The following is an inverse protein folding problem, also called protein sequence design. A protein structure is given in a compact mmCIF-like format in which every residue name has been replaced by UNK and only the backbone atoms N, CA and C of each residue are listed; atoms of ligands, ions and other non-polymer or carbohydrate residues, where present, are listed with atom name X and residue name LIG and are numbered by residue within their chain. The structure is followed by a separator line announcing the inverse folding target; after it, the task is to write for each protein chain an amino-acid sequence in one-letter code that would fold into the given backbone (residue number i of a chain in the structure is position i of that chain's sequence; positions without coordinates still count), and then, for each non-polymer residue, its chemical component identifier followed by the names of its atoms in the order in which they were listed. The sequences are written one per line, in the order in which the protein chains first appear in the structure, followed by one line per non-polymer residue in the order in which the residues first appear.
data_IF_007015372436
#
_entry.id   IF_007015372436
#
_cell.length_a   1.000
_cell.length_b   1.000
_cell.length_c   1.000
_cell.angle_alpha   90.00
_cell.angle_beta   90.00
_cell.angle_gamma   90.00
#
_symmetry.space_group_name_H-M   'P 1'
#
loop_
_entity.id
_entity.type
_entity.pdbx_description
1 polymer ?
#
# COMPACT_ATOMS: atom_id res chain seq x y z
N UNK A 1 24.80 34.25 -33.44
CA UNK A 1 23.98 33.73 -32.30
C UNK A 1 23.86 32.53 -32.55
N UNK A 2 24.03 31.91 -30.95
CA UNK A 2 23.79 30.29 -31.27
C UNK A 2 22.44 30.65 -30.24
N UNK A 3 21.41 30.13 -30.72
CA UNK A 3 20.15 29.80 -29.54
C UNK A 3 20.84 28.81 -29.15
N UNK A 4 20.17 29.28 -27.55
CA UNK A 4 20.60 28.34 -26.33
C UNK A 4 19.59 27.29 -26.27
N UNK A 5 19.61 26.05 -26.47
CA UNK A 5 18.50 25.07 -26.14
C UNK A 5 18.08 25.33 -25.05
N UNK A 6 16.65 25.53 -24.79
CA UNK A 6 16.37 26.32 -23.71
C UNK A 6 15.34 24.54 -23.43
N UNK A 7 16.36 23.89 -22.26
CA UNK A 7 15.77 22.49 -21.86
C UNK A 7 14.25 22.53 -21.28
N UNK A 8 13.16 22.17 -22.26
CA UNK A 8 11.66 22.07 -21.67
C UNK A 8 12.07 21.83 -20.11
N UNK A 9 11.54 22.07 -19.01
CA UNK A 9 11.09 21.80 -17.18
C UNK A 9 9.56 21.76 -17.71
N UNK A 10 9.16 20.45 -16.66
CA UNK A 10 8.00 20.11 -16.53
C UNK A 10 7.51 19.18 -15.40
N UNK A 11 6.66 18.83 -14.50
CA UNK A 11 6.62 17.93 -13.32
C UNK A 11 4.96 17.03 -14.05
N UNK A 12 5.35 16.13 -13.82
CA UNK A 12 3.87 15.15 -13.94
C UNK A 12 3.78 13.97 -13.73
N UNK A 13 2.90 13.26 -13.03
CA UNK A 13 2.58 11.99 -12.64
C UNK A 13 2.61 10.78 -13.79
N UNK A 14 3.33 9.59 -13.54
CA UNK A 14 3.33 8.48 -13.76
C UNK A 14 2.38 7.66 -13.90
N UNK A 15 1.77 7.27 -15.01
CA UNK A 15 0.49 6.46 -14.74
C UNK A 15 0.41 5.25 -13.93
N UNK A 16 -0.86 4.70 -13.12
CA UNK A 16 -0.49 3.69 -12.47
C UNK A 16 -0.59 2.46 -13.40
N UNK A 17 -0.16 1.48 -13.11
CA UNK A 17 0.12 0.02 -13.95
C UNK A 17 -0.27 -1.27 -12.98
N UNK A 18 -0.27 -0.46 -12.16
CA UNK A 18 -0.61 -1.51 -10.38
C UNK A 18 -2.29 -1.66 -10.39
N UNK A 19 -2.87 -3.04 -10.45
CA UNK A 19 -4.28 -3.00 -9.74
C UNK A 19 -4.56 -2.41 -8.48
N UNK A 20 -4.95 -1.33 -7.86
CA UNK A 20 -5.50 -0.89 -6.71
C UNK A 20 -6.80 -1.53 -6.41
N UNK A 21 -6.03 -1.75 -5.01
CA UNK A 21 -7.24 -2.74 -3.56
C UNK A 21 -7.20 -1.61 -2.66
N UNK A 22 -8.90 -1.51 -2.35
CA UNK A 22 -9.29 -0.83 -0.59
C UNK A 22 -7.97 -1.64 0.44
N UNK A 23 -7.35 -0.71 0.78
CA UNK A 23 -6.56 -0.37 2.39
C UNK A 23 -5.13 -1.46 1.64
N UNK A 24 -4.98 -1.49 0.67
CA UNK A 24 -3.68 -1.96 -0.10
C UNK A 24 -2.76 -0.76 0.01
N UNK A 25 -1.53 -0.82 0.38
CA UNK A 25 -0.81 -0.14 -0.06
C UNK A 25 -0.17 0.17 -1.96
N UNK A 26 -0.29 1.31 -2.49
CA UNK A 26 0.20 1.55 -4.05
C UNK A 26 1.13 2.36 -4.15
N UNK A 27 1.74 2.80 -4.88
CA UNK A 27 2.48 3.54 -5.56
C UNK A 27 1.90 5.08 -6.40
N UNK A 28 2.28 5.93 -6.75
CA UNK A 28 2.65 7.17 -7.24
C UNK A 28 3.51 7.95 -7.04
N UNK A 29 3.80 7.56 -8.62
CA UNK A 29 5.27 8.64 -8.60
C UNK A 29 5.45 10.08 -9.48
N UNK A 30 5.52 10.97 -9.17
CA UNK A 30 5.88 12.33 -9.76
C UNK A 30 7.06 12.44 -10.46
N UNK A 31 7.51 12.90 -11.31
CA UNK A 31 8.62 13.17 -12.36
C UNK A 31 8.73 14.49 -12.56
N UNK A 32 9.72 15.07 -12.13
CA UNK A 32 10.36 16.30 -12.14
C UNK A 32 11.61 16.23 -13.51
N UNK A 33 11.14 17.18 -14.76
CA UNK A 33 12.22 16.86 -15.80
C UNK A 33 12.66 18.76 -15.33
N UNK A 34 13.86 18.62 -15.56
CA UNK A 34 14.77 19.86 -15.34
C UNK A 34 14.37 20.78 -14.64
N UNK A 35 13.81 20.34 -13.67
CA UNK A 35 13.19 21.38 -12.38
C UNK A 35 13.87 20.81 -11.01
N UNK A 36 13.45 21.49 -9.76
CA UNK A 36 13.53 21.08 -8.61
C UNK A 36 12.84 21.64 -7.58
N UNK A 37 11.60 21.27 -7.13
CA UNK A 37 11.15 21.94 -6.52
C UNK A 37 11.67 22.64 -4.98
N UNK A 38 11.34 23.73 -4.52
CA UNK A 38 11.69 24.83 -3.33
C UNK A 38 11.02 24.52 -2.54
N UNK A 39 9.79 23.67 -1.91
CA UNK A 39 9.28 23.21 -1.10
C UNK A 39 9.11 22.15 -0.64
N UNK A 40 8.32 21.63 0.14
CA UNK A 40 7.94 20.12 0.69
C UNK A 40 7.01 19.72 -0.70
N UNK A 41 7.05 18.84 -1.47
CA UNK A 41 5.89 18.39 -2.34
C UNK A 41 4.68 17.95 -1.71
N UNK A 42 3.59 18.14 -1.45
CA UNK A 42 2.62 17.81 -0.89
C UNK A 42 1.43 17.75 -1.54
N UNK A 43 1.13 16.74 -2.12
CA UNK A 43 -0.39 16.21 -3.19
C UNK A 43 -1.28 16.99 -2.43
N UNK A 44 -2.20 17.41 -2.96
CA UNK A 44 -3.98 17.72 -2.06
C UNK A 44 -4.61 16.57 -2.00
N UNK A 45 -5.54 16.80 -0.76
CA UNK A 45 -5.76 16.12 0.16
C UNK A 45 -6.77 15.59 -0.92
N UNK A 46 -7.27 14.01 -1.08
CA UNK A 46 -8.43 13.27 -1.54
C UNK A 46 -8.89 12.55 -0.25
N UNK A 47 -10.72 12.62 -0.88
CA UNK A 47 -11.73 11.96 0.12
C UNK A 47 -11.41 10.34 -0.12
N UNK A 48 -10.95 9.53 1.03
CA UNK A 48 -10.87 8.54 1.28
C UNK A 48 -9.61 7.97 0.63
N UNK A 49 -8.42 8.68 0.50
CA UNK A 49 -7.41 8.18 -0.25
C UNK A 49 -6.28 9.00 1.11
N UNK A 50 -5.63 7.87 1.61
CA UNK A 50 -4.28 8.13 2.43
C UNK A 50 -2.96 8.36 1.26
N UNK A 51 -2.41 9.42 1.51
CA UNK A 51 -1.18 9.67 0.36
C UNK A 51 0.06 10.35 1.75
N UNK A 52 0.92 9.12 2.04
CA UNK A 52 1.65 8.86 2.51
C UNK A 52 3.18 9.63 2.34
N UNK A 53 4.23 9.94 3.03
CA UNK A 53 5.61 11.00 2.49
C UNK A 53 6.13 10.24 1.62
N UNK A 54 7.18 10.84 0.53
CA UNK A 54 7.82 10.21 -0.72
C UNK A 54 9.20 9.62 -0.07
N UNK A 55 9.20 8.99 -0.89
CA UNK A 55 10.54 8.07 -1.30
C UNK A 55 11.32 8.97 -2.03
N UNK A 56 12.14 9.82 -2.42
CA UNK A 56 12.70 10.55 -3.42
C UNK A 56 14.22 10.65 -3.99
N UNK A 57 14.00 9.93 -5.25
CA UNK A 57 14.78 9.44 -6.08
C UNK A 57 15.42 10.24 -7.75
N UNK A 58 16.59 9.47 -7.97
CA UNK A 58 16.83 10.27 -9.50
C UNK A 58 17.39 9.46 -10.07
N UNK A 59 16.90 9.68 -11.55
CA UNK A 59 17.19 8.31 -12.51
C UNK A 59 18.61 8.78 -13.36
N UNK A 60 18.68 8.36 -14.51
CA UNK A 60 20.05 8.40 -15.18
C UNK A 60 19.76 9.45 -16.44
N UNK A 61 18.58 10.23 -16.49
CA UNK A 61 18.28 11.24 -17.05
C UNK A 61 18.37 12.37 -16.22
N UNK A 62 18.84 12.39 -14.86
CA UNK A 62 18.83 13.21 -13.74
C UNK A 62 17.71 13.86 -13.50
N UNK A 63 16.68 13.14 -14.00
CA UNK A 63 15.15 13.47 -13.28
C UNK A 63 14.74 13.07 -11.81
N UNK A 64 14.05 14.16 -10.93
CA UNK A 64 13.96 13.92 -9.80
C UNK A 64 12.82 13.08 -9.57
N UNK A 65 12.65 11.91 -9.10
CA UNK A 65 11.13 11.07 -8.92
C UNK A 65 10.96 11.27 -7.38
N UNK A 66 9.51 11.42 -7.25
CA UNK A 66 8.80 11.58 -5.98
C UNK A 66 8.04 10.36 -5.96
N UNK A 67 8.39 9.28 -5.31
CA UNK A 67 7.40 8.26 -5.25
C UNK A 67 6.42 7.83 -4.01
N UNK A 68 5.19 8.63 -3.95
CA UNK A 68 4.65 8.89 -3.11
C UNK A 68 3.51 7.04 -2.59
N UNK A 69 3.40 6.54 -1.64
CA UNK A 69 2.79 5.58 -1.26
C UNK A 69 1.62 5.91 -0.88
N UNK A 70 0.62 5.56 -1.23
CA UNK A 70 -0.84 5.42 -1.50
C UNK A 70 -2.06 4.38 -0.94
N UNK A 71 -2.76 4.63 -0.13
CA UNK A 71 -3.74 3.61 0.51
C UNK A 71 -5.44 4.08 0.24
N UNK A 72 -5.95 3.71 -0.69
CA UNK A 72 -7.50 4.02 -0.98
C UNK A 72 -8.88 3.21 0.25
N UNK A 73 -9.47 3.68 0.47
CA UNK A 73 -9.89 3.26 1.79
C UNK A 73 -11.31 2.68 1.40
N UNK A 74 -11.75 3.11 -0.06
CA UNK A 74 -12.95 2.41 -0.37
C UNK A 74 -12.74 2.16 -2.51
N UNK A 75 -13.26 1.14 -2.96
CA UNK A 75 -13.31 1.18 -4.41
C UNK A 75 -14.02 2.51 -5.22
N UNK A 76 -13.58 2.50 -6.23
CA UNK A 76 -14.56 3.60 -6.75
C UNK A 76 -13.00 4.09 -7.52
N UNK A 77 -13.23 5.79 -8.33
CA UNK A 77 -12.71 5.84 -9.23
C UNK A 77 -12.04 7.61 -8.41
N UNK A 78 -10.61 7.72 -8.22
CA UNK A 78 -9.67 8.76 -7.37
C UNK A 78 -9.34 9.72 -8.78
N UNK A 79 -9.12 10.91 -8.18
CA UNK A 79 -8.53 11.98 -9.09
C UNK A 79 -8.12 12.87 -8.17
N UNK A 80 -6.72 13.08 -8.21
CA UNK A 80 -5.77 14.36 -7.35
C UNK A 80 -5.80 15.48 -8.42
N UNK A 81 -6.69 16.37 -7.52
CA UNK A 81 -6.63 17.56 -8.51
C UNK A 81 -5.24 18.57 -9.05
N UNK A 82 -5.20 19.12 -10.08
CA UNK A 82 -3.71 20.21 -10.11
C UNK A 82 -3.92 20.58 -9.13
N UNK A 83 -2.27 20.90 -9.00
CA UNK A 83 -1.87 21.88 -8.38
C UNK A 83 -0.38 22.56 -8.92
N UNK A 84 -0.16 23.74 -8.07
CA UNK A 84 1.10 23.98 -8.02
C UNK A 84 2.07 24.20 -7.25
N UNK A 85 3.40 24.14 -7.77
CA UNK A 85 4.88 23.83 -6.93
C UNK A 85 5.30 25.19 -7.14
N UNK A 86 6.39 25.70 -6.70
CA UNK A 86 7.30 26.51 -6.85
C UNK A 86 8.33 26.08 -6.87
N UNK A 87 9.14 26.12 -8.25
CA UNK A 87 10.77 25.39 -8.74
C UNK A 87 11.50 26.20 -8.55
N UNK A 88 13.36 25.69 -9.06
CA UNK A 88 14.00 26.81 -8.94
C UNK A 88 13.80 27.55 -10.57
N UNK A 89 13.16 27.24 -11.35
CA UNK A 89 12.81 27.31 -12.56
C UNK A 89 11.06 28.53 -12.59
N UNK A 90 10.88 28.58 -11.29
CA UNK A 90 9.31 29.17 -11.12
C UNK A 90 8.46 28.44 -10.89
N UNK A 91 6.81 29.07 -11.15
CA UNK A 91 5.85 27.65 -10.84
C UNK A 91 5.38 26.92 -11.79
N UNK A 92 5.26 25.76 -11.47
CA UNK A 92 5.21 24.67 -12.23
C UNK A 92 3.97 24.00 -11.68
N UNK A 93 2.85 23.91 -12.74
CA UNK A 93 1.68 23.35 -12.56
C UNK A 93 1.49 21.48 -12.85
N UNK A 94 0.82 20.88 -11.86
CA UNK A 94 1.01 18.98 -12.14
C UNK A 94 -0.35 18.87 -12.56
N UNK A 95 -0.13 18.50 -13.48
CA UNK A 95 -1.39 18.04 -14.06
C UNK A 95 -2.49 16.96 -13.26
N UNK A 96 -3.43 16.90 -13.06
CA UNK A 96 -4.76 15.75 -12.68
C UNK A 96 -4.19 14.68 -12.56
N UNK A 97 -4.06 13.47 -12.01
CA UNK A 97 -4.20 12.65 -12.73
C UNK A 97 -5.20 11.13 -11.96
N UNK A 98 -5.76 10.66 -12.66
CA UNK A 98 -6.94 9.63 -12.10
C UNK A 98 -6.64 8.17 -12.22
N UNK A 99 -7.24 7.67 -11.07
CA UNK A 99 -7.31 6.47 -11.09
C UNK A 99 -8.18 5.40 -10.79
N UNK A 100 -8.74 4.01 -10.99
CA UNK A 100 -9.78 3.11 -10.34
C UNK A 100 -8.65 1.91 -9.50
N UNK A 101 -9.83 2.29 -8.35
CA UNK A 101 -9.30 1.05 -7.13
C UNK A 101 -10.73 -0.02 -7.24
N UNK A 102 -10.58 -0.90 -7.52
CA UNK A 102 -11.28 -2.29 -8.00
C UNK A 102 -12.04 -2.82 -6.69
N UNK A 103 -13.31 -3.07 -6.71
CA UNK A 103 -14.29 -3.68 -5.61
C UNK A 103 -13.46 -5.13 -5.56
N UNK A 104 -12.84 -5.39 -4.04
CA UNK A 104 -12.60 -6.64 -3.40
C UNK A 104 -14.09 -6.86 -2.92
N UNK A 105 -14.24 -8.29 -2.71
CA UNK A 105 -14.86 -9.62 -2.74
C UNK A 105 -14.01 -9.85 -0.96
N UNK A 106 -14.84 -9.48 0.07
CA UNK A 106 -14.38 -9.95 1.22
C UNK A 106 -15.40 -11.41 2.05
N UNK A 107 -14.66 -11.91 1.60
CA UNK A 107 -15.28 -13.07 2.26
C UNK A 107 -16.22 -12.25 3.53
N UNK A 108 -17.22 -13.54 4.08
CA UNK A 108 -18.08 -13.42 5.29
C UNK A 108 -17.16 -14.03 6.88
N UNK A 109 -16.85 -12.73 7.53
CA UNK A 109 -16.48 -13.13 8.38
C UNK A 109 -17.32 -13.65 9.69
N UNK A 110 -17.13 -14.49 10.52
CA UNK A 110 -18.02 -14.70 11.69
C UNK A 110 -17.86 -13.63 12.76
N UNK A 111 -18.54 -13.64 13.42
CA UNK A 111 -19.04 -12.90 14.45
C UNK A 111 -17.69 -12.47 15.70
N UNK A 112 -17.20 -14.09 16.02
CA UNK A 112 -16.02 -14.29 16.15
C UNK A 112 -14.88 -14.65 15.46
N UNK A 113 -14.71 -14.33 13.96
CA UNK A 113 -13.46 -14.73 13.10
C UNK A 113 -12.57 -13.39 13.32
N UNK A 114 -11.41 -14.11 13.24
CA UNK A 114 -10.53 -12.92 12.60
C UNK A 114 -9.78 -13.56 11.09
N UNK A 115 -10.26 -12.24 10.35
CA UNK A 115 -9.29 -13.24 9.00
C UNK A 115 -8.06 -12.40 8.86
N UNK A 116 -7.33 -13.44 8.39
CA UNK A 116 -5.44 -13.34 8.61
C UNK A 116 -5.52 -13.47 6.99
N UNK A 117 -4.36 -12.02 6.61
CA UNK A 117 -4.46 -12.12 5.44
C UNK A 117 -2.76 -11.49 5.03
N UNK A 118 -1.98 -12.29 4.11
CA UNK A 118 -1.07 -11.88 3.65
C UNK A 118 -1.07 -11.06 1.91
N UNK A 119 -0.90 -9.80 1.94
CA UNK A 119 -1.08 -9.31 0.33
C UNK A 119 0.52 -9.13 -0.04
N UNK A 120 1.14 -9.12 -1.25
CA UNK A 120 2.05 -9.00 -2.05
C UNK A 120 1.88 -8.58 -3.51
N UNK A 121 2.55 -7.35 -3.81
CA UNK A 121 2.92 -6.85 -4.66
C UNK A 121 2.42 -7.28 -6.12
N UNK A 122 1.48 -6.94 -7.10
CA UNK A 122 0.75 -7.91 -7.98
C UNK A 122 1.31 -7.09 -8.98
N UNK A 123 2.89 -7.83 -9.26
CA UNK A 123 3.52 -7.04 -10.24
C UNK A 123 4.97 -8.27 -10.45
N UNK A 124 6.01 -8.03 -11.58
CA UNK A 124 6.96 -8.59 -11.32
C UNK A 124 8.27 -8.15 -10.50
N UNK A 125 8.54 -8.99 -9.67
CA UNK A 125 9.53 -8.75 -8.32
C UNK A 125 11.03 -8.99 -9.25
N UNK A 126 11.75 -7.63 -9.29
CA UNK A 126 13.37 -8.64 -9.55
C UNK A 126 13.90 -9.15 -8.51
N UNK A 127 15.20 -9.85 -8.75
CA UNK A 127 16.24 -10.16 -7.36
C UNK A 127 17.22 -8.80 -7.38
N UNK A 128 17.43 -8.87 -6.32
CA UNK A 128 17.94 -7.26 -5.42
C UNK A 128 16.97 -6.24 -5.49
N UNK A 129 16.05 -6.17 -5.74
CA UNK A 129 14.69 -5.36 -5.99
C UNK A 129 14.24 -5.18 -4.37
N UNK A 130 13.99 -4.23 -3.22
CA UNK A 130 13.49 -4.54 -2.32
C UNK A 130 11.86 -4.17 -3.05
N UNK A 131 11.19 -5.14 -2.22
CA UNK A 131 9.57 -4.79 -2.13
C UNK A 131 8.57 -4.63 -0.91
N UNK A 132 7.48 -4.64 -0.64
CA UNK A 132 6.82 -3.89 0.58
C UNK A 132 5.77 -5.51 0.51
N UNK A 133 5.89 -5.91 1.83
CA UNK A 133 4.50 -6.97 2.08
C UNK A 133 3.56 -6.35 3.00
N UNK A 134 2.38 -6.86 2.78
CA UNK A 134 0.97 -6.51 3.98
C UNK A 134 0.65 -7.62 4.77
N UNK A 135 0.66 -7.28 6.05
CA UNK A 135 0.54 -8.43 6.61
C UNK A 135 -1.05 -7.91 7.05
N UNK A 136 -1.96 -8.21 7.10
CA UNK A 136 -4.04 -7.62 7.60
C UNK A 136 -4.57 -8.61 8.08
N UNK A 137 -5.33 -8.22 9.60
CA UNK A 137 -5.84 -8.70 10.22
C UNK A 137 -7.77 -8.15 10.02
N UNK A 138 -8.01 -8.98 9.67
CA UNK A 138 -9.40 -8.14 9.94
C UNK A 138 -10.89 -8.75 10.68
N UNK A 139 -11.77 -8.20 11.08
CA UNK A 139 -12.86 -8.52 11.83
C UNK A 139 -13.98 -8.03 11.58
N UNK A 140 -15.18 -8.49 11.90
CA UNK A 140 -16.58 -7.80 11.35
C UNK A 140 -16.57 -6.28 12.51
N UNK A 141 -16.92 -5.45 11.48
CA UNK A 141 -17.06 -3.74 12.34
C UNK A 141 -17.85 -3.91 13.25
N UNK A 142 -17.32 -3.62 14.43
CA UNK A 142 -17.59 -3.03 15.55
C UNK A 142 -16.73 -3.92 16.53
N UNK A 143 -16.18 -4.93 15.98
CA UNK A 143 -15.28 -5.86 17.22
C UNK A 143 -14.04 -5.38 17.52
N UNK A 144 -13.50 -5.23 17.98
CA UNK A 144 -12.08 -4.63 18.89
C UNK A 144 -11.14 -5.54 19.53
N UNK A 145 -9.97 -5.41 17.79
CA UNK A 145 -8.60 -6.08 18.20
C UNK A 145 -8.14 -5.46 19.33
N UNK A 146 -7.46 -6.39 20.37
CA UNK A 146 -6.69 -5.53 21.31
C UNK A 146 -5.14 -6.52 20.91
N UNK A 147 -4.11 -5.71 20.96
CA UNK A 147 -3.11 -6.05 20.04
C UNK A 147 -2.18 -6.80 21.09
N UNK A 148 -2.21 -8.13 21.43
CA UNK A 148 -0.91 -8.45 22.63
C UNK A 148 0.62 -8.94 22.32
N UNK A 149 0.59 -8.91 20.75
CA UNK A 149 2.29 -9.13 20.11
C UNK A 149 2.21 -8.32 18.18
N UNK A 150 3.50 -8.82 18.42
CA UNK A 150 4.06 -8.00 16.94
C UNK A 150 3.69 -9.12 15.89
N UNK A 151 3.47 -9.20 14.68
CA UNK A 151 3.52 -10.86 13.66
C UNK A 151 4.76 -10.95 13.58
N UNK A 152 5.15 -12.13 14.00
CA UNK A 152 6.07 -13.14 13.90
C UNK A 152 6.68 -14.18 12.70
N UNK A 153 7.53 -14.64 12.50
CA UNK A 153 7.54 -15.19 11.07
C UNK A 153 9.27 -15.28 10.91
N UNK A 154 9.65 -16.05 10.56
CA UNK A 154 11.44 -16.57 10.19
C UNK A 154 11.39 -16.67 8.09
N UNK A 155 11.82 -15.23 7.75
CA UNK A 155 11.93 -15.14 6.33
C UNK A 155 13.25 -15.79 6.18
N UNK A 156 13.94 -16.93 6.19
CA UNK A 156 14.89 -17.58 5.71
C UNK A 156 15.54 -17.32 4.53
N UNK A 157 14.62 -17.12 3.56
CA UNK A 157 14.73 -17.03 1.73
C UNK A 157 14.98 -14.71 1.83
N UNK A 158 15.21 -14.30 2.58
CA UNK A 158 14.46 -12.48 2.21
C UNK A 158 15.42 -12.16 3.77
N UNK A 159 16.02 -10.90 3.35
CA UNK A 159 16.44 -10.09 4.35
C UNK A 159 14.83 -9.14 4.54
N UNK A 160 14.56 -8.92 5.78
CA UNK A 160 13.69 -8.32 5.95
C UNK A 160 13.81 -6.81 7.43
N UNK A 161 12.88 -5.70 7.09
CA UNK A 161 13.22 -5.36 7.71
C UNK A 161 12.33 -5.67 9.27
N UNK A 162 11.73 -5.15 10.60
CA UNK A 162 11.05 -5.81 11.49
C UNK A 162 9.55 -5.12 11.03
N UNK A 163 8.96 -5.77 10.93
CA UNK A 163 7.46 -4.89 11.10
C UNK A 163 7.59 -3.49 11.36
N UNK A 164 6.86 -2.85 10.62
CA UNK A 164 5.98 -1.13 10.77
C UNK A 164 5.30 -1.49 12.28
N UNK A 165 4.85 -0.04 12.64
CA UNK A 165 3.48 0.16 13.81
C UNK A 165 2.17 -0.21 12.90
N UNK A 166 1.42 -0.89 13.63
CA UNK A 166 0.37 -1.60 13.51
C UNK A 166 -0.71 0.03 12.78
N UNK A 167 -1.23 -0.35 11.79
CA UNK A 167 -2.06 1.01 11.15
C UNK A 167 -3.50 0.49 11.39
N UNK A 168 -4.32 1.41 11.33
CA UNK A 168 -6.06 0.69 11.59
C UNK A 168 -6.69 1.06 9.92
N UNK A 169 -7.24 -0.20 9.81
CA UNK A 169 -7.78 -0.34 7.98
C UNK A 169 -9.33 -0.80 8.67
N UNK A 170 -9.76 0.51 7.19
CA UNK A 170 -11.43 -0.23 7.45
C UNK A 170 -11.71 -0.23 5.92
N UNK A 171 -12.30 -1.48 5.66
CA UNK A 171 -12.76 -1.95 4.38
C UNK A 171 -14.58 -2.00 4.51
N UNK A 172 -15.14 -1.61 3.01
CA UNK A 172 -16.26 -1.40 2.70
C UNK A 172 -16.26 -2.20 1.54
N UNK A 173 -16.79 -2.78 1.22
CA UNK A 173 -16.74 -3.26 -0.42
C UNK A 173 -18.57 -4.85 0.11
N UNK A 174 -19.38 -4.63 -0.95
CA UNK A 174 -20.63 -5.48 -1.07
C UNK A 174 -21.15 -4.78 -0.04
N UNK A 175 -21.25 -3.75 1.10
CA UNK A 175 -21.88 -4.08 2.41
C UNK A 175 -21.35 -4.70 3.36
N UNK A 176 -20.23 -5.57 3.02
CA UNK A 176 -19.63 -5.85 3.89
C UNK A 176 -18.92 -5.10 4.15
N UNK A 177 -19.21 -4.63 6.13
CA UNK A 177 -18.23 -3.55 6.61
C UNK A 177 -16.93 -4.40 7.60
N UNK A 178 -15.72 -4.55 7.36
CA UNK A 178 -14.88 -4.94 8.15
C UNK A 178 -13.54 -4.01 8.56
N UNK A 179 -12.97 -4.47 10.03
CA UNK A 179 -12.24 -3.56 9.90
C UNK A 179 -11.46 -4.35 10.74
N UNK A 180 -9.83 -3.64 11.16
CA UNK A 180 -9.32 -4.27 11.70
C UNK A 180 -7.26 -3.51 11.52
N UNK A 181 -6.31 -4.52 10.95
CA UNK A 181 -4.99 -3.79 10.98
C UNK A 181 -4.31 -4.35 9.93
N UNK A 182 -3.28 -3.27 10.02
CA UNK A 182 -2.02 -3.53 8.59
C UNK A 182 -1.00 -3.25 9.58
N UNK A 183 -0.20 -4.40 9.08
CA UNK A 183 1.36 -4.29 9.05
C UNK A 183 2.12 -4.48 7.83
N UNK A 184 3.12 -3.46 7.73
CA UNK A 184 3.85 -3.20 6.57
C UNK A 184 5.66 -4.24 6.70
N UNK A 185 6.21 -4.21 5.77
CA UNK A 185 7.56 -4.74 6.24
C UNK A 185 7.93 -4.82 4.56
N UNK A 186 9.68 -4.86 4.41
CA UNK A 186 10.41 -3.91 3.52
C UNK A 186 10.98 -5.38 3.24
N UNK A 187 10.89 -6.26 1.93
CA UNK A 187 11.75 -7.37 2.04
C UNK A 187 12.55 -7.32 0.81
N UNK A 188 13.90 -8.20 0.92
CA UNK A 188 14.94 -8.48 -0.34
C UNK A 188 14.94 -9.45 -0.21
N UNK A 189 14.41 -10.59 -1.84
CA UNK A 189 14.66 -11.81 -1.95
C UNK A 189 16.20 -11.65 -2.31
N UNK A 190 16.80 -13.18 -1.21
CA UNK A 190 18.30 -13.54 -1.57
C UNK A 190 18.30 -14.25 -2.58
N UNK A 191 17.05 -15.25 -3.45
CA UNK A 191 17.21 -16.20 -4.38
C UNK A 191 16.07 -15.83 -5.74
N UNK A 192 16.90 -15.80 -6.81
CA UNK A 192 15.89 -15.88 -7.96
C UNK A 192 14.80 -17.04 -8.24
N UNK A 193 13.68 -16.64 -9.00
CA UNK A 193 13.02 -17.66 -9.33
C UNK A 193 10.91 -17.61 -8.33
N UNK A 194 10.58 -18.96 -8.20
CA UNK A 194 9.30 -19.20 -6.82
C UNK A 194 9.84 -18.84 -5.79
N UNK A 195 9.41 -18.26 -5.27
CA UNK A 195 9.27 -17.36 -3.77
C UNK A 195 8.04 -17.94 -3.35
N UNK A 196 8.41 -18.05 -1.72
CA UNK A 196 7.15 -18.87 -0.94
C UNK A 196 7.50 -17.69 0.57
N UNK A 197 6.33 -17.40 0.92
CA UNK A 197 6.75 -16.06 2.05
C UNK A 197 6.21 -17.26 3.36
N UNK A 198 6.95 -17.24 4.35
CA UNK A 198 6.92 -18.50 5.34
C UNK A 198 5.40 -18.09 5.94
N UNK A 199 5.40 -18.53 7.28
CA UNK A 199 3.74 -18.58 7.83
C UNK A 199 3.97 -17.80 8.76
N UNK A 200 3.11 -16.75 8.65
CA UNK A 200 3.28 -15.63 9.83
C UNK A 200 2.25 -15.73 10.83
N UNK A 201 2.52 -15.85 12.20
CA UNK A 201 1.59 -16.38 13.27
C UNK A 201 1.28 -14.85 14.37
N UNK A 202 0.88 -14.72 14.62
CA UNK A 202 0.44 -13.35 15.54
C UNK A 202 -0.73 -13.74 16.76
N UNK A 203 -0.45 -13.48 17.71
CA UNK A 203 -1.39 -13.69 18.83
C UNK A 203 -1.87 -12.77 19.04
N UNK A 204 -3.27 -13.12 19.54
CA UNK A 204 -4.23 -11.40 19.28
C UNK A 204 -5.06 -11.79 20.24
N UNK A 205 -5.74 -10.98 21.32
CA UNK A 205 -6.95 -11.04 21.91
C UNK A 205 -8.04 -10.24 21.44
N UNK A 206 -9.25 -10.98 20.88
CA UNK A 206 -10.55 -10.49 20.75
C UNK A 206 -11.12 -10.03 22.02
N UNK A 207 -11.81 -8.75 21.91
CA UNK A 207 -12.75 -8.44 22.62
C UNK A 207 -14.07 -8.56 22.00
N UNK A 208 -14.91 -9.23 21.94
CA UNK A 208 -16.23 -9.51 21.42
C UNK A 208 -17.28 -9.12 22.36
N UNK A 209 -17.64 -7.96 22.43
CA UNK A 209 -18.75 -7.14 23.15
C UNK A 209 -20.03 -8.08 22.61
N UNK A 210 -20.48 -9.10 23.61
CA UNK A 210 -21.53 -9.66 23.45
C UNK A 210 -22.74 -9.27 24.96
N UNK A 211 -23.24 -8.50 24.78
CA UNK A 211 -24.75 -8.39 25.95
C UNK A 211 -23.69 -7.91 27.12
N UNK A 212 -22.58 -6.83 27.24
CA UNK A 212 -22.36 -6.32 28.66
C UNK A 212 -21.43 -7.05 28.98
N UNK A 213 -21.14 -8.33 28.65
CA UNK A 213 -19.86 -9.24 29.15
C UNK A 213 -18.78 -9.00 28.30
N UNK A 214 -17.62 -8.91 28.55
CA UNK A 214 -16.26 -9.25 27.82
C UNK A 214 -15.79 -10.79 27.66
N UNK A 215 -15.75 -11.33 26.55
CA UNK A 215 -14.80 -12.33 26.64
C UNK A 215 -13.88 -12.50 25.84
N UNK A 216 -12.36 -12.75 26.21
CA UNK A 216 -11.25 -13.02 25.83
C UNK A 216 -11.33 -13.69 24.68
N UNK A 217 -10.40 -13.93 23.52
CA UNK A 217 -10.33 -14.95 22.69
C UNK A 217 -8.87 -15.01 22.42
N UNK A 218 -7.86 -15.97 22.63
CA UNK A 218 -6.71 -15.67 22.37
C UNK A 218 -6.36 -16.76 21.32
N UNK A 219 -6.54 -16.13 19.78
CA UNK A 219 -5.79 -17.07 18.64
C UNK A 219 -4.72 -16.26 17.91
N UNK A 220 -3.96 -17.85 17.30
CA UNK A 220 -3.28 -17.68 16.44
C UNK A 220 -3.80 -17.91 15.60
N UNK A 221 -3.46 -16.94 14.67
CA UNK A 221 -4.04 -16.53 13.38
C UNK A 221 -3.06 -16.88 12.32
N UNK A 222 -3.33 -18.23 11.15
CA UNK A 222 -2.51 -17.94 10.18
C UNK A 222 -2.78 -17.81 8.64
N UNK A 223 -2.25 -17.17 7.84
CA UNK A 223 -2.72 -15.90 7.03
C UNK A 223 -3.28 -17.26 5.78
N UNK A 224 -4.51 -17.18 5.17
CA UNK A 224 -4.17 -17.82 3.49
C UNK A 224 -3.60 -17.17 2.73
N UNK A 225 -2.98 -17.46 2.08
CA UNK A 225 -2.25 -16.99 0.50
C UNK A 225 -3.52 -16.93 -0.75
N UNK A 226 -3.39 -16.20 -1.25
CA UNK A 226 -4.14 -15.51 -2.64
C UNK A 226 -3.52 -16.42 -3.22
N UNK A 227 -4.43 -17.77 -3.83
CA UNK A 227 -3.33 -18.59 -4.66
C UNK A 227 -3.93 -17.37 -6.08
N UNK A 228 -2.54 -17.74 -6.94
CA UNK A 228 -2.84 -17.01 -8.06
C UNK A 228 -3.86 -17.74 -9.00
N UNK A 229 -4.92 -17.67 -9.53
CA UNK A 229 -5.45 -18.20 -10.58
C UNK A 229 -4.77 -18.49 -12.23
N UNK A 230 -4.74 -19.67 -12.19
CA UNK A 230 -4.07 -20.56 -13.36
C UNK A 230 -4.71 -20.07 -14.66
N UNK A 231 -4.64 -19.09 -15.13
CA UNK A 231 -4.96 -18.83 -16.47
C UNK A 231 -4.56 -19.83 -17.41
N UNK A 232 -5.21 -20.59 -17.70
CA UNK A 232 -4.74 -21.60 -18.61
C UNK A 232 -4.13 -21.15 -20.09
N UNK A 233 -3.49 -20.54 -20.68
CA UNK A 233 -3.09 -20.35 -21.90
C UNK A 233 -3.67 -21.49 -22.54
N UNK A 234 -4.36 -21.35 -23.54
CA UNK A 234 -4.43 -21.29 -24.85
C UNK A 234 -3.88 -20.29 -26.00
#
# INVERSE_FOLDING_TARGET
MTLGNVMAFSAHWLPINEKLEPGVSGHLSLIFENCSPQDEVKPPKVAFLEIEAPSISRNSRNELIYDFPIIPHQPGNYIIPPFLIATDHGLVEIPPISFTVKEVEIAPISADGVDAQVLIPQRTLWKGEPFVIEYRLLTRSGTFLDITSQPEWDPKDFLSNRWGKPQRVILNANGTYASGLRYTTTLLSLKAGKIVLPPISQQLTLEIERFGRGLFLNLLSNPSTPQPNPKSLK
#
